data_IF_401826944036
#
_entry.id   IF_401826944036
#
_cell.length_a   1.000
_cell.length_b   1.000
_cell.length_c   1.000
_cell.angle_alpha   90.00
_cell.angle_beta   90.00
_cell.angle_gamma   90.00
#
_symmetry.space_group_name_H-M   'P 1'
#
loop_
_entity.id
_entity.type
_entity.pdbx_description
1 polymer ?
#
# COMPACT_ATOMS: atom_id res chain seq x y z
N UNK A 1 -11.14 12.52 2.07
CA UNK A 1 -10.44 11.20 1.22
C UNK A 1 -9.17 11.99 1.49
N UNK A 2 -8.46 10.90 1.53
CA UNK A 2 -6.82 11.23 2.11
C UNK A 2 -5.95 10.53 1.35
N UNK A 3 -4.50 10.49 0.95
CA UNK A 3 -3.49 10.28 -0.04
C UNK A 3 -2.70 9.58 1.17
N UNK A 4 -2.52 8.60 1.64
CA UNK A 4 -1.70 8.04 2.47
C UNK A 4 -0.18 7.01 1.52
N UNK A 5 0.96 7.63 1.56
CA UNK A 5 2.26 7.34 0.87
C UNK A 5 2.91 6.11 1.84
N UNK A 6 3.36 5.45 1.19
CA UNK A 6 3.96 4.46 1.51
C UNK A 6 5.16 3.85 0.69
N UNK A 7 6.29 3.85 1.42
CA UNK A 7 7.58 2.56 0.50
C UNK A 7 7.46 1.49 0.84
N UNK A 8 7.49 0.85 0.14
CA UNK A 8 7.51 -1.08 0.47
C UNK A 8 8.45 -1.52 -0.01
N UNK A 9 8.63 -2.83 -0.26
CA UNK A 9 9.62 -3.98 -0.69
C UNK A 9 8.56 -4.41 -2.27
N UNK A 10 7.67 -4.44 -2.46
CA UNK A 10 7.28 -4.66 -3.50
C UNK A 10 8.43 -4.52 -4.98
N UNK A 11 8.71 -5.74 -5.47
CA UNK A 11 9.33 -5.46 -6.54
C UNK A 11 9.16 -6.40 -7.91
N UNK A 12 8.11 -7.15 -7.69
CA UNK A 12 7.51 -7.88 -8.85
C UNK A 12 6.47 -7.52 -9.03
N UNK A 13 5.51 -8.02 -9.80
CA UNK A 13 4.50 -8.60 -10.31
C UNK A 13 3.58 -9.45 -9.61
N UNK A 14 4.23 -10.46 -8.92
CA UNK A 14 3.13 -11.50 -8.34
C UNK A 14 3.27 -11.49 -6.78
N UNK A 15 3.84 -9.77 -6.43
CA UNK A 15 4.22 -8.96 -4.72
C UNK A 15 2.62 -8.08 -5.12
N UNK A 16 2.74 -7.31 -6.36
CA UNK A 16 1.62 -6.45 -6.69
C UNK A 16 0.00 -7.21 -6.46
N UNK A 17 0.01 -8.15 -7.24
CA UNK A 17 -0.97 -8.94 -7.10
C UNK A 17 -1.82 -9.19 -6.05
N UNK A 18 -1.01 -9.45 -4.66
CA UNK A 18 -1.13 -9.99 -3.44
C UNK A 18 -1.69 -8.86 -3.16
N UNK A 19 -0.93 -7.85 -2.99
CA UNK A 19 -1.34 -6.28 -2.64
C UNK A 19 -2.69 -6.02 -3.40
N UNK A 20 -2.79 -5.99 -4.11
CA UNK A 20 -4.48 -5.51 -4.72
C UNK A 20 -5.38 -6.50 -3.88
N UNK A 21 -4.88 -7.55 -4.23
CA UNK A 21 -5.85 -8.53 -3.10
C UNK A 21 -6.41 -8.12 -1.69
N UNK A 22 -5.25 -7.40 -1.42
CA UNK A 22 -5.60 -7.16 0.20
C UNK A 22 -6.25 -5.73 0.28
N UNK A 23 -5.87 -4.96 -0.56
CA UNK A 23 -6.82 -3.78 -0.92
C UNK A 23 -8.14 -3.66 -1.29
N UNK A 24 -8.14 -4.43 -2.12
CA UNK A 24 -9.32 -4.62 -2.66
C UNK A 24 -10.53 -4.98 -2.06
N UNK A 25 -10.02 -5.92 -0.48
CA UNK A 25 -10.77 -6.30 0.56
C UNK A 25 -11.13 -5.25 1.40
N UNK A 26 -10.14 -3.94 1.84
CA UNK A 26 -10.66 -2.66 2.25
C UNK A 26 -11.86 -1.72 1.80
N UNK A 27 -12.86 -1.93 2.77
CA UNK A 27 -14.09 -0.86 2.20
C UNK A 27 -13.57 0.66 2.25
N UNK A 28 -12.57 0.95 2.94
CA UNK A 28 -12.40 2.60 2.95
C UNK A 28 -11.58 2.67 1.74
N UNK A 29 -10.64 1.91 1.26
CA UNK A 29 -10.13 2.39 -0.15
C UNK A 29 -10.91 2.24 -1.16
N UNK A 30 -10.06 3.54 -1.77
CA UNK A 30 -11.17 4.06 -2.80
C UNK A 30 -10.34 3.76 -4.32
N UNK A 31 -9.53 3.83 -4.25
CA UNK A 31 -7.92 3.77 -5.38
C UNK A 31 -6.63 3.64 -4.91
N UNK A 32 -5.67 2.96 -5.43
CA UNK A 32 -4.00 2.61 -5.12
C UNK A 32 -3.42 2.38 -6.12
N UNK A 33 -2.26 2.99 -6.15
CA UNK A 33 -1.35 3.06 -7.56
C UNK A 33 0.26 2.90 -6.77
N UNK A 34 0.84 1.24 -7.78
CA UNK A 34 2.11 0.95 -7.12
C UNK A 34 2.94 2.19 -8.33
N UNK A 35 3.93 3.26 -7.97
CA UNK A 35 4.94 3.64 -8.60
C UNK A 35 6.01 2.70 -8.65
N UNK A 36 6.13 1.81 -9.67
CA UNK A 36 7.05 1.03 -10.16
C UNK A 36 8.50 1.70 -11.22
N UNK A 37 7.74 2.63 -11.32
CA UNK A 37 8.73 3.41 -12.58
C UNK A 37 10.21 4.14 -11.52
N UNK A 38 9.90 4.42 -9.88
CA UNK A 38 11.35 4.47 -9.42
C UNK A 38 11.34 3.46 -8.93
N UNK A 39 13.02 3.21 -8.28
CA UNK A 39 13.32 2.67 -7.18
C UNK A 39 13.30 2.29 -6.26
N UNK A 40 12.46 2.98 -5.27
CA UNK A 40 11.77 3.57 -4.10
C UNK A 40 10.51 2.54 -4.07
N UNK A 41 9.94 1.73 -4.86
CA UNK A 41 8.59 0.95 -4.94
C UNK A 41 7.86 2.05 -4.09
N UNK A 42 7.20 2.75 -4.42
CA UNK A 42 6.00 3.67 -3.84
C UNK A 42 4.43 3.04 -3.90
N UNK A 43 3.66 2.72 -2.98
CA UNK A 43 2.50 2.93 -2.94
C UNK A 43 2.22 3.82 -2.53
N UNK A 44 0.27 4.28 -3.32
CA UNK A 44 -0.15 5.25 -2.93
C UNK A 44 -1.10 4.74 -2.77
N UNK A 45 -2.44 4.57 -1.57
CA UNK A 45 -3.30 4.54 -1.49
C UNK A 45 -4.27 5.50 -1.39
N UNK A 46 -5.38 5.37 -1.97
CA UNK A 46 -6.60 6.72 -1.83
C UNK A 46 -7.61 5.98 -0.74
N UNK A 47 -7.83 6.87 0.08
CA UNK A 47 -8.71 6.39 1.12
C UNK A 47 -9.56 6.94 1.81
N UNK A 48 -10.67 6.66 3.10
CA UNK A 48 -11.45 7.73 3.83
C UNK A 48 -11.34 7.09 5.16
N UNK A 49 -10.78 7.98 6.23
CA UNK A 49 -10.69 6.66 7.16
C UNK A 49 -9.64 6.06 7.76
N UNK A 50 -9.38 5.59 6.51
CA UNK A 50 -8.15 4.71 6.63
C UNK A 50 -6.96 4.57 7.89
N UNK A 51 -6.53 4.33 8.74
CA UNK A 51 -5.37 4.30 9.67
C UNK A 51 -4.09 4.06 9.10
N UNK A 52 -3.16 4.15 8.66
CA UNK A 52 -2.32 4.04 7.97
C UNK A 52 -0.89 2.63 8.45
N UNK A 53 -1.37 2.92 9.76
CA UNK A 53 -0.86 1.42 10.78
C UNK A 53 -1.41 0.30 10.71
N UNK A 54 -2.67 0.29 9.90
CA UNK A 54 -3.44 -0.50 9.44
C UNK A 54 -3.05 -1.38 8.22
N UNK A 55 -2.80 -0.66 7.20
CA UNK A 55 -2.44 -1.01 6.08
C UNK A 55 -0.66 -1.73 6.54
N UNK A 56 -0.12 -0.72 7.14
CA UNK A 56 1.60 -1.51 7.63
C UNK A 56 0.99 -2.88 8.18
N UNK A 57 0.32 -2.78 9.14
CA UNK A 57 -0.04 -4.72 9.71
C UNK A 57 -0.34 -4.95 8.69
N UNK A 58 -1.24 -4.86 7.98
CA UNK A 58 -1.59 -5.62 7.06
C UNK A 58 -1.02 -6.16 6.14
N UNK A 59 -0.27 -5.25 5.66
CA UNK A 59 0.85 -6.13 4.33
C UNK A 59 1.80 -6.36 5.10
N UNK A 60 2.73 -6.18 5.76
CA UNK A 60 3.39 -7.12 7.17
C UNK A 60 2.89 -8.65 7.53
N UNK A 61 1.87 -8.52 7.09
CA UNK A 61 0.97 -10.13 7.80
C UNK A 61 1.36 -11.02 6.60
N UNK A 62 0.91 -10.26 5.18
CA UNK A 62 1.48 -11.04 3.79
C UNK A 62 2.85 -11.12 3.93
N UNK A 63 3.78 -10.74 4.68
CA UNK A 63 5.38 -11.14 4.29
C UNK A 63 5.92 -9.76 3.68
N UNK A 64 4.77 -8.43 3.40
CA UNK A 64 5.43 -7.42 2.53
C UNK A 64 5.62 -6.42 3.26
N UNK A 65 6.86 -5.84 3.71
CA UNK A 65 7.33 -4.49 4.12
C UNK A 65 7.00 -3.26 3.52
N UNK A 66 5.61 -2.59 4.23
CA UNK A 66 5.59 -1.22 3.85
C UNK A 66 5.74 -0.57 5.12
N UNK A 67 6.00 0.89 4.79
CA UNK A 67 6.15 2.20 6.10
C UNK A 67 5.52 3.40 5.71
N UNK A 68 5.02 4.10 6.17
CA UNK A 68 4.28 5.25 5.81
C UNK A 68 5.27 6.33 5.87
N UNK A 69 5.32 7.25 4.81
CA UNK A 69 5.89 7.84 4.61
C UNK A 69 4.83 9.28 5.21
N UNK A 70 5.16 9.96 6.24
CA UNK A 70 4.67 11.02 6.52
C UNK A 70 5.47 12.36 6.54
N UNK A 71 4.87 13.16 5.40
CA UNK A 71 6.02 14.63 5.50
C UNK A 71 6.50 15.11 6.35
#
# INVERSE_FOLDING_TARGET
>A
MEVLVFATNVTHQGQVSRVNTLLTGLPDVTDWNFDLDDCDNILRIVAIGLSPRHVETLLLSAGIKCYELAD
#
